data_IF_560559221863
#
_entry.id   IF_560559221863
#
_cell.length_a   1.000
_cell.length_b   1.000
_cell.length_c   1.000
_cell.angle_alpha   90.00
_cell.angle_beta   90.00
_cell.angle_gamma   90.00
#
_symmetry.space_group_name_H-M   'P 1'
#
loop_
_entity.id
_entity.type
_entity.pdbx_description
1 polymer ?
#
# COMPACT_ATOMS: atom_id res chain seq x y z
N UNK A 1 -23.60 -64.38 19.30
CA UNK A 1 -24.75 -64.11 18.53
C UNK A 1 -23.98 -63.86 17.42
N UNK A 2 -24.63 -63.70 16.07
CA UNK A 2 -24.27 -63.09 14.97
C UNK A 2 -23.48 -62.34 14.14
N UNK A 3 -22.86 -63.13 13.44
CA UNK A 3 -22.46 -62.41 12.73
C UNK A 3 -23.10 -62.09 10.90
N UNK A 4 -23.21 -61.50 10.37
CA UNK A 4 -23.92 -61.05 9.17
C UNK A 4 -23.63 -60.85 7.95
N UNK A 5 -23.35 -61.74 6.99
CA UNK A 5 -22.58 -61.57 5.98
C UNK A 5 -23.49 -61.34 4.63
N UNK A 6 -23.24 -60.86 3.46
CA UNK A 6 -23.25 -60.78 2.58
C UNK A 6 -24.82 -60.44 2.27
N UNK A 7 -25.01 -59.75 0.62
CA UNK A 7 -24.96 -60.35 -0.77
C UNK A 7 -24.80 -59.35 -1.51
N UNK A 8 -23.46 -60.02 -2.69
CA UNK A 8 -23.07 -59.71 -4.18
C UNK A 8 -24.10 -59.18 -5.49
N UNK A 9 -23.40 -58.45 -5.81
CA UNK A 9 -23.48 -58.22 -7.39
C UNK A 9 -24.20 -58.14 -8.08
N UNK A 10 -24.57 -57.39 -9.83
CA UNK A 10 -23.04 -57.21 -10.63
C UNK A 10 -23.82 -56.03 -10.86
N UNK A 11 -22.98 -55.45 -12.17
CA UNK A 11 -22.94 -56.03 -13.41
C UNK A 11 -21.92 -55.04 -14.25
N UNK A 12 -21.02 -55.81 -15.85
CA UNK A 12 -20.44 -55.61 -16.81
C UNK A 12 -19.76 -54.02 -17.24
N UNK A 13 -18.32 -54.68 -17.42
CA UNK A 13 -17.87 -54.20 -18.64
C UNK A 13 -18.10 -53.26 -19.31
N UNK A 14 -17.23 -52.11 -19.35
CA UNK A 14 -17.26 -51.48 -21.01
C UNK A 14 -15.97 -50.70 -21.06
N UNK A 15 -14.63 -50.73 -21.99
CA UNK A 15 -13.41 -49.70 -22.44
C UNK A 15 -14.17 -48.61 -22.94
N UNK A 16 -13.46 -47.49 -22.61
CA UNK A 16 -12.92 -46.31 -23.62
C UNK A 16 -11.80 -45.39 -23.07
N UNK A 17 -10.61 -45.55 -23.93
CA UNK A 17 -9.77 -44.70 -23.11
C UNK A 17 -10.42 -42.98 -23.18
N UNK A 18 -9.79 -42.69 -22.16
CA UNK A 18 -9.46 -41.15 -22.15
C UNK A 18 -7.95 -40.56 -21.85
N UNK A 19 -7.92 -40.66 -23.34
CA UNK A 19 -6.20 -39.53 -22.84
C UNK A 19 -6.22 -38.42 -21.74
N UNK A 20 -5.73 -38.54 -20.82
CA UNK A 20 -5.50 -37.64 -19.98
C UNK A 20 -4.75 -36.59 -20.55
N UNK A 21 -5.26 -35.08 -21.06
CA UNK A 21 -4.19 -34.45 -21.43
C UNK A 21 -3.26 -33.86 -20.50
N UNK A 22 -2.42 -33.38 -20.23
CA UNK A 22 -1.46 -33.18 -19.42
C UNK A 22 -1.98 -31.33 -18.19
N UNK A 23 -2.11 -32.11 -17.14
CA UNK A 23 -2.13 -31.30 -15.88
C UNK A 23 -1.18 -30.11 -16.09
N UNK A 24 -1.25 -29.01 -16.97
CA UNK A 24 -0.67 -27.67 -17.30
C UNK A 24 -0.96 -27.33 -15.63
N UNK A 25 -0.32 -26.25 -14.55
CA UNK A 25 -0.18 -25.73 -13.51
C UNK A 25 -0.76 -24.70 -13.32
N UNK A 26 -1.91 -24.96 -12.20
CA UNK A 26 -2.72 -23.94 -11.68
C UNK A 26 -2.25 -22.52 -11.56
N UNK A 27 -2.60 -22.09 -12.79
CA UNK A 27 -2.21 -20.46 -12.70
C UNK A 27 -3.67 -19.62 -12.56
N UNK A 28 -4.26 -18.98 -11.43
CA UNK A 28 -5.27 -18.36 -11.02
C UNK A 28 -5.09 -17.39 -12.57
N UNK A 29 -6.51 -17.37 -12.82
CA UNK A 29 -7.06 -16.92 -14.25
C UNK A 29 -7.72 -15.24 -13.39
N UNK A 30 -7.09 -14.08 -14.65
CA UNK A 30 -7.78 -12.94 -13.55
C UNK A 30 -8.55 -12.71 -14.98
N UNK A 31 -9.97 -12.17 -14.30
CA UNK A 31 -10.99 -10.98 -15.63
C UNK A 31 -10.42 -10.28 -15.59
N UNK A 32 -9.35 -9.37 -17.02
CA UNK A 32 -9.50 -7.91 -17.37
C UNK A 32 -10.57 -6.87 -17.10
N UNK A 33 -11.89 -8.00 -18.02
CA UNK A 33 -12.85 -6.49 -17.92
C UNK A 33 -13.89 -7.62 -18.65
N UNK A 34 -15.12 -8.02 -18.02
CA UNK A 34 -16.30 -8.79 -18.30
C UNK A 34 -17.33 -7.87 -19.53
N UNK A 35 -17.76 -7.61 -20.87
CA UNK A 35 -18.47 -6.78 -21.20
C UNK A 35 -19.78 -7.51 -21.04
N UNK A 36 -21.04 -6.46 -21.20
CA UNK A 36 -22.32 -6.72 -20.70
C UNK A 36 -23.20 -7.82 -21.21
N UNK A 37 -22.90 -8.26 -22.58
CA UNK A 37 -22.79 -9.24 -23.25
C UNK A 37 -22.18 -10.82 -22.97
N UNK A 38 -21.39 -11.15 -21.94
CA UNK A 38 -21.03 -11.81 -21.15
C UNK A 38 -19.66 -12.53 -22.18
N UNK A 39 -19.55 -12.31 -23.24
CA UNK A 39 -19.19 -12.61 -24.67
C UNK A 39 -17.34 -12.96 -24.40
N UNK A 40 -17.12 -11.62 -23.87
CA UNK A 40 -15.46 -11.60 -23.42
C UNK A 40 -15.19 -11.47 -21.94
N UNK A 41 -14.57 -12.93 -21.50
CA UNK A 41 -13.63 -12.89 -20.36
C UNK A 41 -12.78 -13.30 -21.43
N UNK A 42 -11.58 -12.45 -20.81
CA UNK A 42 -10.23 -12.74 -21.11
C UNK A 42 -9.81 -12.76 -19.37
N UNK A 43 -9.09 -14.52 -20.15
CA UNK A 43 -8.23 -14.52 -18.39
C UNK A 43 -6.99 -14.38 -18.63
N UNK A 44 -6.29 -13.50 -17.74
CA UNK A 44 -5.07 -13.31 -17.69
C UNK A 44 -4.03 -13.91 -17.11
N UNK A 45 -2.96 -14.22 -17.99
CA UNK A 45 -1.67 -15.06 -17.23
C UNK A 45 -1.72 -14.20 -16.18
N UNK A 46 -1.41 -14.65 -14.62
CA UNK A 46 -0.67 -13.97 -13.84
C UNK A 46 1.13 -14.74 -13.75
N UNK A 47 1.59 -14.36 -13.67
CA UNK A 47 2.97 -14.10 -13.29
C UNK A 47 3.50 -12.74 -12.58
N UNK A 48 4.12 -13.52 -11.53
CA UNK A 48 5.00 -12.75 -10.24
C UNK A 48 3.87 -10.83 -9.77
N UNK A 49 2.70 -10.97 -9.83
CA UNK A 49 2.04 -10.15 -9.55
C UNK A 49 1.47 -9.31 -11.08
N UNK A 50 1.31 -9.71 -11.91
CA UNK A 50 1.68 -9.02 -13.15
C UNK A 50 1.04 -9.58 -14.47
N UNK A 51 0.22 -9.46 -14.90
CA UNK A 51 -0.44 -9.96 -16.18
C UNK A 51 0.18 -9.63 -17.45
N UNK A 52 0.35 -10.65 -17.86
CA UNK A 52 1.53 -10.85 -19.70
C UNK A 52 0.36 -11.46 -20.38
N UNK A 53 0.03 -10.58 -21.59
CA UNK A 53 -0.39 -10.98 -22.67
C UNK A 53 0.43 -10.79 -24.16
N UNK A 54 0.73 -11.58 -25.29
CA UNK A 54 1.39 -11.93 -26.41
C UNK A 54 0.43 -10.87 -27.50
N UNK A 55 1.23 -10.59 -28.43
CA UNK A 55 0.29 -10.08 -29.54
C UNK A 55 -0.66 -10.40 -30.06
N UNK A 56 -1.05 -11.53 -30.32
CA UNK A 56 -2.44 -12.26 -30.76
C UNK A 56 -2.98 -12.28 -29.66
N UNK A 57 -2.88 -12.26 -28.26
CA UNK A 57 -4.29 -12.29 -27.43
C UNK A 57 -4.82 -10.48 -27.19
N UNK A 58 -3.73 -10.02 -26.91
CA UNK A 58 -3.80 -8.26 -27.23
C UNK A 58 -5.07 -8.02 -29.10
N UNK A 59 -4.06 -8.91 -29.85
CA UNK A 59 -5.21 -8.60 -31.29
C UNK A 59 -7.21 -8.71 -30.51
N UNK A 60 -6.60 -10.30 -30.51
CA UNK A 60 -7.97 -10.56 -29.67
C UNK A 60 -8.82 -10.42 -28.82
N UNK A 61 -8.31 -9.85 -27.76
CA UNK A 61 -8.91 -8.56 -26.83
C UNK A 61 -9.54 -7.84 -27.32
N UNK A 62 -9.13 -6.79 -28.33
CA UNK A 62 -9.59 -5.77 -28.87
C UNK A 62 -10.43 -5.91 -29.77
N UNK A 63 -10.26 -7.07 -30.35
CA UNK A 63 -10.84 -7.48 -31.81
C UNK A 63 -10.07 -6.51 -32.92
N UNK A 64 -8.80 -6.43 -33.02
CA UNK A 64 -7.60 -5.74 -34.21
C UNK A 64 -6.99 -6.82 -34.72
N UNK A 65 -6.50 -5.85 -35.49
CA UNK A 65 -5.17 -6.88 -36.23
C UNK A 65 -3.88 -6.58 -35.75
N UNK A 66 -3.29 -8.13 -35.40
CA UNK A 66 -1.78 -7.99 -34.96
C UNK A 66 -0.84 -7.15 -35.44
N UNK A 67 -1.29 -6.40 -36.88
CA UNK A 67 -0.23 -5.27 -37.20
C UNK A 67 -0.59 -3.95 -36.52
N UNK A 68 -2.10 -3.33 -36.34
CA UNK A 68 -2.11 -2.87 -35.41
C UNK A 68 -1.83 -2.64 -34.56
N UNK A 69 -2.01 -3.65 -33.20
CA UNK A 69 -1.42 -3.97 -32.02
C UNK A 69 0.28 -3.17 -31.98
N UNK A 70 0.70 -3.94 -33.40
CA UNK A 70 2.27 -3.37 -33.59
C UNK A 70 2.30 -1.94 -33.43
N UNK A 71 1.87 -1.31 -34.42
CA UNK A 71 1.49 0.05 -34.62
C UNK A 71 1.78 0.99 -33.19
N UNK A 72 0.94 0.69 -32.30
CA UNK A 72 0.39 0.82 -30.93
C UNK A 72 1.54 1.01 -30.06
N UNK A 73 2.08 -0.28 -30.12
CA UNK A 73 3.43 -0.48 -28.77
C UNK A 73 4.20 0.33 -29.38
N UNK A 74 4.98 0.12 -31.21
CA UNK A 74 5.65 1.20 -31.54
C UNK A 74 5.78 2.91 -31.31
N UNK A 75 4.44 2.95 -31.55
CA UNK A 75 4.40 4.87 -30.97
C UNK A 75 4.40 4.90 -29.76
N UNK A 76 4.03 4.21 -28.70
CA UNK A 76 4.21 4.05 -27.13
C UNK A 76 5.48 4.36 -26.79
N UNK A 77 6.11 3.46 -27.34
CA UNK A 77 7.86 3.50 -26.79
C UNK A 77 8.19 4.58 -27.54
N UNK A 78 7.91 5.02 -28.92
CA UNK A 78 9.14 6.15 -29.61
C UNK A 78 8.43 7.47 -28.88
N UNK A 79 6.62 7.73 -28.33
CA UNK A 79 6.64 8.84 -27.68
C UNK A 79 7.22 8.92 -25.99
N UNK A 80 8.24 7.77 -25.55
CA UNK A 80 8.55 7.16 -24.18
C UNK A 80 7.67 7.29 -22.90
N UNK A 81 6.10 7.48 -23.39
CA UNK A 81 5.02 6.57 -22.27
C UNK A 81 5.28 5.46 -21.47
N UNK A 82 6.08 4.53 -22.23
CA UNK A 82 6.12 3.23 -21.24
C UNK A 82 7.89 2.69 -21.90
N UNK A 83 8.45 2.40 -20.70
CA UNK A 83 9.95 2.00 -20.73
C UNK A 83 9.81 0.72 -21.69
N UNK A 84 10.55 0.21 -22.57
CA UNK A 84 10.26 -1.44 -23.20
C UNK A 84 10.81 -1.76 -22.49
N UNK A 85 11.90 -1.61 -21.80
CA UNK A 85 12.65 -3.42 -20.88
C UNK A 85 11.73 -3.14 -19.58
N UNK A 86 10.63 -2.22 -19.27
CA UNK A 86 9.68 -2.66 -18.02
C UNK A 86 8.38 -3.37 -18.48
N UNK A 87 8.19 -2.99 -19.81
CA UNK A 87 6.96 -3.26 -20.33
C UNK A 87 6.79 -4.88 -21.45
N UNK A 88 8.14 -5.09 -21.67
CA UNK A 88 8.03 -6.31 -22.69
C UNK A 88 8.91 -7.23 -22.29
N UNK A 89 8.77 -8.40 -22.11
CA UNK A 89 9.59 -9.71 -22.09
C UNK A 89 9.56 -10.67 -23.14
N UNK A 90 10.61 -11.22 -23.21
CA UNK A 90 10.53 -12.50 -24.38
C UNK A 90 10.25 -13.83 -23.39
N UNK A 91 9.04 -14.75 -24.48
CA UNK A 91 9.27 -15.98 -23.60
C UNK A 91 9.30 -16.95 -24.72
N UNK A 92 9.31 -18.07 -24.31
CA UNK A 92 9.64 -19.28 -25.53
C UNK A 92 8.66 -20.24 -25.36
N UNK A 93 7.51 -20.09 -26.68
CA UNK A 93 6.29 -20.89 -26.49
C UNK A 93 6.73 -22.05 -27.64
N UNK A 94 6.02 -23.37 -27.57
CA UNK A 94 6.21 -24.18 -28.44
C UNK A 94 4.59 -24.18 -28.85
N UNK A 95 4.83 -24.25 -30.45
CA UNK A 95 3.82 -23.95 -31.24
C UNK A 95 3.28 -25.28 -31.68
N UNK A 96 1.89 -25.42 -31.95
CA UNK A 96 1.25 -26.78 -32.55
C UNK A 96 2.08 -27.52 -33.20
N UNK A 97 3.07 -26.60 -33.81
CA UNK A 97 4.26 -28.07 -34.66
C UNK A 97 5.43 -28.19 -34.30
N UNK A 98 4.93 -28.61 -32.61
CA UNK A 98 6.54 -29.02 -32.08
C UNK A 98 7.54 -27.82 -31.89
N UNK A 99 7.58 -26.71 -32.68
CA UNK A 99 8.68 -26.05 -32.46
C UNK A 99 8.76 -24.85 -31.58
N UNK A 100 9.85 -24.51 -30.98
CA UNK A 100 9.83 -22.96 -30.23
C UNK A 100 10.62 -21.75 -30.85
N UNK A 101 9.00 -21.07 -30.42
CA UNK A 101 9.33 -19.22 -30.91
C UNK A 101 9.08 -18.72 -29.52
N UNK A 102 10.03 -17.70 -30.44
CA UNK A 102 10.39 -16.10 -29.04
C UNK A 102 8.71 -15.85 -29.46
N UNK A 103 7.98 -15.55 -27.98
CA UNK A 103 7.21 -14.94 -28.54
C UNK A 103 7.04 -13.49 -27.50
N UNK A 104 6.70 -12.33 -28.49
CA UNK A 104 6.75 -11.34 -26.97
C UNK A 104 5.46 -11.18 -26.37
N UNK A 105 5.86 -11.10 -24.67
CA UNK A 105 4.63 -10.97 -24.14
C UNK A 105 4.64 -8.86 -22.81
N UNK A 106 3.47 -8.65 -23.01
CA UNK A 106 3.76 -7.12 -22.35
C UNK A 106 2.62 -7.08 -21.45
N UNK A 107 3.01 -6.36 -20.86
CA UNK A 107 2.66 -6.27 -19.31
C UNK A 107 1.34 -5.39 -19.24
N UNK A 108 0.70 -6.10 -18.07
CA UNK A 108 -0.61 -4.73 -18.27
C UNK A 108 -0.54 -2.70 -18.54
N UNK A 109 0.91 -2.57 -17.81
CA UNK A 109 0.69 -0.92 -18.55
C UNK A 109 0.08 -1.10 -20.47
N UNK A 110 1.24 -1.71 -20.57
CA UNK A 110 1.04 -1.98 -22.17
C UNK A 110 -0.93 -2.29 -22.80
N UNK A 111 -0.80 -3.44 -22.42
CA UNK A 111 -2.79 -3.13 -22.44
C UNK A 111 -3.37 -2.41 -22.29
N UNK A 112 -3.16 -1.46 -21.33
CA UNK A 112 -3.84 -0.72 -20.82
C UNK A 112 -3.56 0.44 -21.54
N UNK A 113 -2.58 0.98 -21.67
CA UNK A 113 -2.21 2.10 -22.74
C UNK A 113 -2.86 1.91 -24.35
N UNK A 114 -2.63 0.31 -24.43
CA UNK A 114 -3.24 0.26 -26.29
C UNK A 114 -4.66 0.19 -26.08
N UNK A 115 -5.33 -0.18 -25.19
CA UNK A 115 -6.39 -0.07 -25.00
C UNK A 115 -7.50 1.12 -24.88
N UNK A 116 -6.68 2.28 -24.59
CA UNK A 116 -6.82 3.64 -24.74
C UNK A 116 -6.49 3.99 -26.44
N UNK A 117 -6.05 3.88 -26.97
CA UNK A 117 -5.87 3.72 -28.57
C UNK A 117 -6.43 3.03 -29.57
N UNK A 118 -6.62 1.72 -29.21
CA UNK A 118 -7.55 1.26 -30.17
C UNK A 118 -8.95 1.70 -30.57
N UNK A 119 -9.25 1.87 -31.48
CA UNK A 119 -10.39 2.20 -32.46
C UNK A 119 -10.87 0.90 -32.78
N UNK A 120 -11.62 0.22 -31.90
CA UNK A 120 -12.60 -0.57 -32.14
C UNK A 120 -14.06 -0.78 -31.10
N UNK A 121 -15.08 -1.83 -31.52
CA UNK A 121 -16.01 -1.44 -30.41
C UNK A 121 -15.88 -1.94 -28.91
N UNK A 122 -14.75 -2.89 -29.16
CA UNK A 122 -13.84 -4.15 -27.83
C UNK A 122 -13.31 -2.36 -26.91
N UNK A 123 -12.23 -1.48 -27.72
CA UNK A 123 -12.04 -0.60 -27.34
C UNK A 123 -12.66 0.75 -26.82
N UNK A 124 -13.79 0.76 -27.55
CA UNK A 124 -14.80 1.96 -26.57
C UNK A 124 -15.38 1.18 -25.64
N UNK A 125 -15.92 -0.04 -26.05
CA UNK A 125 -15.98 -0.93 -24.29
C UNK A 125 -15.08 -0.46 -22.90
N UNK A 126 -14.28 -1.04 -23.38
CA UNK A 126 -13.20 -0.88 -22.48
C UNK A 126 -12.53 0.58 -21.85
N UNK A 127 -12.76 1.82 -22.50
CA UNK A 127 -12.40 3.14 -22.16
C UNK A 127 -13.58 3.37 -21.36
N UNK A 128 -15.18 3.15 -21.92
CA UNK A 128 -16.00 3.18 -21.03
C UNK A 128 -16.12 2.94 -19.48
N UNK A 129 -15.42 1.17 -20.06
CA UNK A 129 -15.69 0.70 -18.33
C UNK A 129 -14.77 1.21 -17.23
N UNK A 130 -13.54 2.01 -18.22
CA UNK A 130 -12.40 2.65 -17.42
C UNK A 130 -12.81 3.69 -16.76
N UNK A 131 -13.74 4.40 -17.58
CA UNK A 131 -13.89 5.62 -17.34
C UNK A 131 -15.08 5.75 -16.17
N UNK A 132 -15.95 4.70 -16.03
CA UNK A 132 -16.69 4.48 -14.77
C UNK A 132 -16.47 4.41 -13.68
N UNK A 133 -15.17 3.75 -13.96
CA UNK A 133 -14.36 3.07 -12.58
C UNK A 133 -13.22 3.96 -12.41
N UNK A 134 -12.65 4.68 -12.74
CA UNK A 134 -11.61 6.29 -12.81
C UNK A 134 -12.71 7.23 -11.96
N UNK A 135 -14.51 7.53 -13.10
CA UNK A 135 -15.31 8.24 -12.49
C UNK A 135 -15.19 8.10 -11.18
N UNK A 136 -16.05 6.97 -10.85
CA UNK A 136 -16.14 6.11 -9.03
C UNK A 136 -14.86 6.53 -8.32
N UNK A 137 -13.85 6.04 -8.43
CA UNK A 137 -12.35 6.78 -7.63
C UNK A 137 -12.67 7.96 -7.06
N UNK A 138 -12.68 8.94 -8.55
CA UNK A 138 -12.70 10.26 -8.21
C UNK A 138 -13.86 11.04 -7.56
N UNK A 139 -15.00 9.62 -7.38
CA UNK A 139 -16.18 10.61 -6.64
C UNK A 139 -16.22 10.07 -4.74
N UNK A 140 -15.54 8.80 -4.99
CA UNK A 140 -16.17 8.12 -3.80
C UNK A 140 -14.37 7.79 -3.24
N UNK A 141 -13.28 8.07 -3.80
CA UNK A 141 -12.17 7.32 -3.34
C UNK A 141 -11.75 6.05 -3.78
N UNK A 142 -12.65 5.70 -3.88
CA UNK A 142 -12.33 3.93 -4.26
C UNK A 142 -12.97 3.23 -5.37
N UNK A 143 -12.39 1.76 -5.48
CA UNK A 143 -13.36 1.05 -6.17
C UNK A 143 -13.28 -0.55 -5.86
N UNK A 144 -13.80 -0.89 -6.13
CA UNK A 144 -14.33 -2.07 -5.52
C UNK A 144 -14.97 -3.69 -6.52
N UNK A 145 -14.30 -4.68 -6.26
CA UNK A 145 -14.71 -5.78 -7.23
C UNK A 145 -15.27 -6.53 -6.27
N UNK A 146 -16.47 -6.43 -5.40
CA UNK A 146 -16.98 -7.51 -4.63
C UNK A 146 -17.04 -8.84 -5.16
N UNK A 147 -17.58 -9.18 -6.16
CA UNK A 147 -17.82 -10.43 -6.86
C UNK A 147 -16.51 -11.29 -6.30
N UNK A 148 -15.30 -10.91 -6.97
CA UNK A 148 -13.82 -11.37 -6.65
C UNK A 148 -12.88 -11.23 -5.44
N UNK A 149 -13.88 -10.42 -4.60
CA UNK A 149 -13.37 -10.36 -2.88
C UNK A 149 -13.87 -11.33 -2.42
N UNK A 150 -14.91 -11.62 -2.96
CA UNK A 150 -16.19 -12.84 -2.23
C UNK A 150 -15.56 -14.16 -2.84
N UNK A 151 -14.89 -14.43 -4.15
CA UNK A 151 -14.19 -16.04 -4.67
C UNK A 151 -13.27 -15.31 -5.54
N UNK A 152 -11.92 -15.23 -4.50
CA UNK A 152 -10.62 -14.78 -4.74
C UNK A 152 -10.24 -16.20 -5.27
N UNK A 153 -10.38 -16.12 -7.13
CA UNK A 153 -9.66 -17.07 -7.75
C UNK A 153 -8.16 -17.43 -7.54
N UNK A 154 -7.69 -17.52 -6.64
CA UNK A 154 -6.22 -17.41 -6.63
C UNK A 154 -5.39 -16.16 -6.46
N UNK A 155 -6.02 -14.97 -6.38
CA UNK A 155 -5.31 -13.43 -5.85
C UNK A 155 -6.67 -12.94 -4.92
N UNK A 156 -6.20 -13.25 -3.25
CA UNK A 156 -6.31 -12.70 -2.54
C UNK A 156 -5.99 -11.57 -1.93
N UNK A 157 -6.02 -10.24 -2.17
CA UNK A 157 -6.23 -8.62 -1.33
C UNK A 157 -7.00 -8.62 -0.29
N UNK A 158 -7.35 -9.31 0.25
CA UNK A 158 -8.91 -9.25 0.96
C UNK A 158 -8.51 -8.78 2.45
N UNK A 159 -7.01 -9.63 3.03
CA UNK A 159 -6.70 -9.20 4.04
C UNK A 159 -5.85 -7.77 4.05
N UNK A 160 -5.20 -7.39 2.89
CA UNK A 160 -4.43 -6.29 2.32
C UNK A 160 -5.50 -4.74 3.24
N UNK A 161 -6.88 -5.12 1.89
CA UNK A 161 -7.81 -4.68 2.23
C UNK A 161 -8.32 -4.26 3.66
N UNK A 162 -8.57 -5.09 4.26
CA UNK A 162 -9.15 -5.25 5.16
C UNK A 162 -8.07 -4.31 6.77
N UNK A 163 -7.10 -4.53 6.25
CA UNK A 163 -5.91 -3.98 7.36
C UNK A 163 -6.08 -2.47 6.96
N UNK A 164 -5.56 -2.21 5.35
CA UNK A 164 -6.17 -0.53 4.70
C UNK A 164 -7.07 0.07 5.27
N UNK A 165 -8.48 -0.73 5.78
CA UNK A 165 -9.95 -0.10 6.04
C UNK A 165 -9.62 0.12 7.34
N UNK A 166 -8.99 -0.90 8.37
CA UNK A 166 -8.84 -0.42 9.63
C UNK A 166 -7.79 0.70 10.16
N UNK A 167 -6.48 0.79 9.37
CA UNK A 167 -5.74 1.94 9.20
C UNK A 167 -6.67 3.29 9.20
N UNK A 168 -7.41 3.59 8.54
CA UNK A 168 -8.34 4.87 8.05
C UNK A 168 -9.14 4.59 8.75
N UNK A 169 -9.75 3.72 9.45
CA UNK A 169 -11.11 3.90 10.48
C UNK A 169 -10.31 4.00 11.94
N UNK A 170 -8.98 3.51 12.04
CA UNK A 170 -8.20 4.30 13.35
C UNK A 170 -7.21 5.53 13.23
N UNK A 171 -7.36 6.22 11.81
CA UNK A 171 -6.85 7.18 11.91
C UNK A 171 -7.30 8.29 12.77
N UNK A 172 -6.24 9.02 13.62
CA UNK A 172 -6.77 9.86 14.88
C UNK A 172 -8.12 10.87 14.28
N UNK A 173 -7.92 11.18 13.33
CA UNK A 173 -9.04 11.89 13.16
C UNK A 173 -10.76 11.10 12.65
N UNK A 174 -10.35 10.39 12.45
CA UNK A 174 -11.67 9.37 12.20
C UNK A 174 -11.87 8.66 13.21
N UNK A 175 -11.23 8.25 13.83
CA UNK A 175 -11.52 7.83 15.63
C UNK A 175 -11.94 8.95 16.14
N UNK A 176 -11.65 9.96 16.43
CA UNK A 176 -12.00 11.25 17.15
C UNK A 176 -13.53 11.56 16.68
N UNK A 177 -13.76 11.53 15.71
CA UNK A 177 -15.16 11.83 14.92
C UNK A 177 -15.86 10.60 14.87
N UNK A 178 -15.78 9.48 14.95
CA UNK A 178 -16.70 8.14 15.37
C UNK A 178 -16.87 8.30 16.96
N UNK A 179 -15.82 8.51 17.77
CA UNK A 179 -16.10 8.63 18.98
C UNK A 179 -16.92 9.72 19.42
N UNK A 180 -16.65 10.81 19.23
CA UNK A 180 -17.88 12.43 18.77
C UNK A 180 -19.31 11.63 18.39
N UNK A 181 -19.33 10.85 17.72
CA UNK A 181 -20.72 11.07 16.82
C UNK A 181 -21.72 9.79 18.02
N UNK A 182 -20.44 8.89 18.66
CA UNK A 182 -21.50 8.20 19.22
C UNK A 182 -21.80 8.79 20.80
N UNK A 183 -20.72 9.84 21.15
CA UNK A 183 -21.40 10.23 22.44
C UNK A 183 -22.54 11.65 21.97
N UNK A 184 -22.94 12.19 21.07
CA UNK A 184 -23.41 12.87 20.79
C UNK A 184 -25.14 12.06 21.47
N UNK A 185 -25.15 10.74 21.32
CA UNK A 185 -26.36 10.21 21.28
C UNK A 185 -26.55 9.86 23.00
N UNK A 186 -25.61 10.43 23.89
CA UNK A 186 -25.74 10.16 25.62
C UNK A 186 -26.87 11.45 25.91
N UNK A 187 -27.84 11.19 26.65
CA UNK A 187 -28.51 11.97 27.34
C UNK A 187 -27.91 12.86 28.44
N UNK A 188 -26.59 13.14 28.78
CA UNK A 188 -25.67 14.22 29.34
C UNK A 188 -25.05 14.37 28.86
N UNK A 189 -24.84 14.58 27.30
CA UNK A 189 -23.77 15.19 26.65
C UNK A 189 -24.37 16.79 26.80
N UNK A 190 -23.12 17.27 27.15
CA UNK A 190 -22.81 19.01 26.71
C UNK A 190 -21.96 19.12 25.71
N UNK A 191 -22.13 19.56 24.70
CA UNK A 191 -20.64 19.97 23.83
C UNK A 191 -19.78 20.76 24.37
N UNK A 192 -19.15 20.41 25.19
CA UNK A 192 -17.89 20.93 25.91
C UNK A 192 -16.85 20.07 25.36
N UNK A 193 -16.71 21.12 24.48
CA UNK A 193 -14.68 20.53 23.74
C UNK A 193 -13.82 20.60 24.80
N UNK A 194 -13.46 20.79 25.92
CA UNK A 194 -12.77 20.08 26.94
C UNK A 194 -12.78 18.84 27.45
N UNK A 195 -14.36 18.62 28.07
CA UNK A 195 -14.64 17.51 28.67
C UNK A 195 -14.38 16.26 27.45
N UNK A 196 -14.58 16.88 26.47
CA UNK A 196 -14.59 15.70 25.01
C UNK A 196 -13.46 15.35 24.30
N UNK A 197 -12.50 16.08 24.86
CA UNK A 197 -10.98 16.28 24.11
C UNK A 197 -10.20 14.99 25.53
N UNK A 198 -10.61 15.58 26.69
CA UNK A 198 -10.13 14.80 28.31
C UNK A 198 -10.30 12.90 28.71
N UNK A 199 -11.72 12.78 27.71
CA UNK A 199 -12.34 11.64 27.36
C UNK A 199 -11.64 11.43 27.17
N UNK A 200 -11.21 11.98 24.98
CA UNK A 200 -10.53 11.33 24.06
C UNK A 200 -9.11 10.50 24.21
N UNK A 201 -8.66 11.70 25.33
CA UNK A 201 -6.89 11.50 25.46
C UNK A 201 -6.79 10.03 26.81
N UNK A 202 -7.98 10.35 27.48
CA UNK A 202 -8.30 9.12 28.41
C UNK A 202 -8.13 7.02 27.73
N UNK A 203 -9.43 7.59 26.43
CA UNK A 203 -9.63 6.41 25.36
C UNK A 203 -8.23 6.01 24.92
N UNK A 204 -7.32 7.21 24.24
CA UNK A 204 -6.13 6.86 23.72
C UNK A 204 -5.59 6.34 24.55
N UNK A 205 -5.15 7.12 25.46
CA UNK A 205 -3.98 6.25 26.31
C UNK A 205 -4.59 4.88 27.08
N UNK A 206 -5.68 4.39 27.28
CA UNK A 206 -5.96 3.48 27.78
C UNK A 206 -5.99 2.30 26.47
N UNK A 207 -6.05 2.35 25.32
CA UNK A 207 -5.78 1.82 24.40
C UNK A 207 -4.80 1.67 23.90
N UNK A 208 -3.59 2.65 23.99
CA UNK A 208 -2.28 2.61 23.89
C UNK A 208 -1.41 1.87 25.01
N UNK A 209 -2.07 2.11 26.18
CA UNK A 209 -1.55 0.92 27.18
C UNK A 209 -2.01 -0.40 26.94
N UNK A 210 -2.70 -0.95 26.65
CA UNK A 210 -3.23 -1.98 26.06
C UNK A 210 -2.27 -3.19 25.33
N UNK A 211 -1.30 -2.06 24.75
CA UNK A 211 -0.77 -2.12 23.74
C UNK A 211 0.95 -2.55 24.23
N UNK A 212 1.09 -1.46 25.00
CA UNK A 212 2.69 -1.01 25.41
C UNK A 212 2.88 -1.08 26.84
N UNK A 213 1.72 -1.12 27.33
CA UNK A 213 1.88 -1.22 29.03
C UNK A 213 2.43 0.00 29.47
N UNK A 214 2.19 0.88 28.72
CA UNK A 214 3.11 2.81 28.66
C UNK A 214 1.64 3.70 28.38
N UNK A 215 2.18 4.77 29.55
CA UNK A 215 1.12 5.99 29.25
C UNK A 215 1.93 6.55 27.64
N UNK A 216 1.73 7.39 26.77
CA UNK A 216 1.69 8.02 25.87
C UNK A 216 2.73 8.92 26.33
N UNK A 217 2.76 9.17 27.44
CA UNK A 217 3.72 10.27 27.99
C UNK A 217 5.12 9.25 28.65
N UNK A 218 4.56 8.30 29.66
CA UNK A 218 5.91 7.16 29.69
C UNK A 218 6.40 6.59 27.90
N UNK A 219 6.08 6.33 27.08
CA UNK A 219 6.38 6.35 26.21
C UNK A 219 7.27 6.72 25.41
N UNK A 220 7.06 8.28 25.19
CA UNK A 220 7.96 8.66 24.32
C UNK A 220 8.96 9.30 25.05
N UNK A 221 9.12 9.42 26.39
CA UNK A 221 9.76 9.57 27.19
C UNK A 221 10.96 8.26 27.56
N UNK A 222 10.66 7.30 27.54
CA UNK A 222 11.08 6.11 27.14
C UNK A 222 12.39 5.81 26.14
N UNK A 223 11.40 5.99 24.80
CA UNK A 223 11.76 5.64 23.30
C UNK A 223 12.44 7.01 22.50
N UNK A 224 12.18 8.68 23.02
CA UNK A 224 12.72 9.27 22.31
C UNK A 224 14.17 9.63 22.45
N UNK A 225 15.08 8.93 21.56
CA UNK A 225 16.31 8.71 21.90
C UNK A 225 17.23 9.80 20.66
N UNK A 226 17.51 10.95 21.07
CA UNK A 226 18.56 11.90 20.02
C UNK A 226 20.01 11.61 19.15
N UNK A 227 20.44 10.31 20.05
CA UNK A 227 21.35 9.87 19.64
C UNK A 227 21.31 8.34 18.27
N UNK A 228 19.52 7.63 18.02
CA UNK A 228 19.51 7.06 16.87
C UNK A 228 18.73 8.40 16.09
N UNK A 229 19.11 7.03 14.82
CA UNK A 229 18.31 7.96 13.43
C UNK A 229 16.67 8.38 13.99
N UNK A 230 16.23 9.55 13.31
CA UNK A 230 15.23 10.30 13.56
C UNK A 230 14.68 10.18 14.77
N UNK A 231 15.48 10.38 15.81
CA UNK A 231 15.63 10.46 17.08
C UNK A 231 14.47 9.07 17.65
N UNK A 232 14.94 7.93 17.09
CA UNK A 232 14.06 6.61 16.98
C UNK A 232 12.52 6.62 16.49
N UNK A 233 12.12 7.55 15.77
CA UNK A 233 10.48 7.70 15.23
C UNK A 233 10.94 6.46 14.07
N UNK A 234 9.36 6.02 14.06
CA UNK A 234 9.26 4.80 13.20
C UNK A 234 8.21 5.32 12.16
N UNK A 235 7.66 6.76 12.43
CA UNK A 235 6.83 7.66 11.46
C UNK A 235 6.54 8.75 11.41
N UNK A 236 6.28 9.54 10.66
CA UNK A 236 5.98 11.20 10.74
C UNK A 236 5.82 11.60 9.03
N UNK A 237 4.83 12.60 9.34
CA UNK A 237 4.74 13.41 7.67
C UNK A 237 4.94 13.88 6.66
N UNK A 238 6.58 14.54 7.35
CA UNK A 238 7.36 15.32 6.35
C UNK A 238 8.39 14.87 6.12
N UNK A 239 9.38 15.24 5.01
CA UNK A 239 10.65 14.96 4.62
C UNK A 239 11.34 14.72 5.65
N UNK A 240 11.55 15.79 7.20
CA UNK A 240 12.26 15.49 7.87
C UNK A 240 11.24 15.34 9.40
N UNK A 241 11.99 14.96 10.26
CA UNK A 241 11.19 15.11 11.96
C UNK A 241 11.35 16.03 11.95
N UNK A 242 10.07 16.72 12.84
CA UNK A 242 9.86 17.88 13.19
C UNK A 242 9.23 18.02 14.75
N UNK A 243 9.33 19.57 15.30
CA UNK A 243 8.63 19.23 16.96
C UNK A 243 7.61 18.82 17.09
N UNK A 244 6.88 18.83 15.99
CA UNK A 244 5.31 18.10 16.40
C UNK A 244 5.21 17.01 16.21
N UNK A 245 6.48 16.32 15.75
CA UNK A 245 6.53 14.87 15.50
C UNK A 245 6.87 13.88 16.75
N UNK A 246 7.91 14.84 17.18
CA UNK A 246 8.37 13.85 18.95
C UNK A 246 7.21 14.11 19.71
N UNK A 247 6.29 14.50 20.05
CA UNK A 247 5.55 14.75 20.93
C UNK A 247 3.86 13.69 20.85
N UNK A 248 3.94 13.07 19.48
CA UNK A 248 2.98 12.00 19.14
C UNK A 248 3.27 10.38 19.63
N UNK A 249 2.61 9.85 20.40
CA UNK A 249 3.12 8.98 21.19
C UNK A 249 3.29 7.18 19.67
N UNK A 250 2.40 7.68 18.99
CA UNK A 250 2.08 6.62 17.71
C UNK A 250 3.48 6.79 16.89
N UNK A 251 4.11 7.79 17.02
CA UNK A 251 5.30 8.01 16.20
C UNK A 251 6.61 7.26 16.56
N UNK A 252 6.45 6.73 17.93
CA UNK A 252 7.23 5.61 18.31
C UNK A 252 7.05 3.93 18.20
N UNK A 253 5.91 3.91 17.48
CA UNK A 253 5.43 2.69 18.17
C UNK A 253 5.92 1.73 16.86
N UNK A 254 6.75 0.75 17.41
CA UNK A 254 6.85 -0.48 16.44
C UNK A 254 5.57 -1.06 15.26
N UNK A 255 6.04 -1.64 14.02
CA UNK A 255 5.20 -2.04 13.30
C UNK A 255 3.85 -2.94 14.05
N UNK A 256 4.34 -4.27 14.54
CA UNK A 256 3.50 -4.71 15.34
C UNK A 256 2.69 -4.16 16.45
N UNK A 257 2.82 -3.43 17.53
CA UNK A 257 2.61 -2.43 18.21
C UNK A 257 1.56 -1.36 17.19
N UNK A 258 1.66 -1.29 16.40
CA UNK A 258 0.46 -0.19 15.33
C UNK A 258 -0.64 -0.94 15.51
N UNK A 259 -0.12 -2.71 14.28
CA UNK A 259 -1.25 -3.61 14.10
C UNK A 259 -1.95 -3.43 15.01
N UNK A 260 -1.23 -3.50 16.20
CA UNK A 260 -2.51 -3.89 17.73
C UNK A 260 -2.91 -3.24 18.02
N UNK A 261 -2.57 -1.59 17.77
CA UNK A 261 -3.26 -0.74 18.34
C UNK A 261 -4.45 -0.34 17.49
N UNK A 262 -4.23 -0.80 16.19
CA UNK A 262 -5.12 -0.08 14.81
C UNK A 262 -6.49 -1.37 15.28
N UNK A 263 -5.91 -2.95 15.69
CA UNK A 263 -7.23 -4.44 15.53
C UNK A 263 -7.99 -3.40 16.58
N UNK A 264 -7.44 -3.03 18.38
CA UNK A 264 -7.84 -3.01 19.58
C UNK A 264 -8.93 -2.13 19.10
N UNK A 265 -8.28 -0.48 18.72
CA UNK A 265 -8.94 0.85 18.41
C UNK A 265 -9.98 0.38 17.35
N UNK A 266 -10.24 -0.31 16.57
CA UNK A 266 -11.43 -0.80 15.78
C UNK A 266 -12.86 -1.99 16.04
N UNK A 267 -11.77 -3.14 17.25
CA UNK A 267 -12.36 -3.74 17.68
C UNK A 267 -14.09 -2.53 18.58
N UNK A 268 -13.17 -1.66 19.20
CA UNK A 268 -13.68 -1.32 20.25
C UNK A 268 -14.61 -0.24 19.73
N UNK A 269 -14.43 0.29 18.27
CA UNK A 269 -15.56 1.13 17.44
C UNK A 269 -16.76 0.39 17.27
N UNK A 270 -16.38 -1.21 16.98
CA UNK A 270 -17.32 -1.96 16.52
C UNK A 270 -18.29 -2.25 17.88
N UNK A 271 -17.45 -2.81 19.01
CA UNK A 271 -18.53 -2.82 20.36
C UNK A 271 -19.12 -1.62 20.65
N UNK A 272 -19.05 -0.49 20.49
CA UNK A 272 -19.37 1.00 21.09
C UNK A 272 -20.44 1.00 19.86
N UNK A 273 -20.01 1.15 18.65
CA UNK A 273 -21.36 1.31 17.61
C UNK A 273 -22.71 0.22 18.25
N UNK A 274 -22.29 -1.18 18.26
CA UNK A 274 -23.39 -2.28 18.79
C UNK A 274 -24.54 -1.78 19.84
N UNK A 275 -23.57 -1.06 21.00
CA UNK A 275 -23.62 -0.63 22.57
C UNK A 275 -24.72 0.48 22.30
N UNK A 276 -24.21 1.37 21.48
CA UNK A 276 -24.82 2.48 21.24
C UNK A 276 -26.95 2.08 20.45
N UNK A 277 -26.45 1.51 19.30
CA UNK A 277 -27.30 0.99 18.67
C UNK A 277 -28.89 0.26 19.74
N UNK A 278 -28.09 -0.52 21.05
CA UNK A 278 -29.22 -1.52 21.72
C UNK A 278 -29.50 -0.22 22.76
N UNK A 279 -29.20 0.82 23.17
CA UNK A 279 -29.62 1.62 24.36
C UNK A 279 -29.97 2.53 23.98
N UNK A 280 -31.30 3.51 24.60
CA UNK A 280 -31.77 4.76 24.28
C UNK A 280 -31.26 5.96 25.08
N UNK A 281 -30.90 5.44 26.88
CA UNK A 281 -30.64 6.05 27.29
C UNK A 281 -28.91 5.87 27.95
N UNK A 282 -28.08 6.03 27.20
CA UNK A 282 -27.00 6.30 27.59
C UNK A 282 -26.08 7.51 28.28
N UNK A 283 -25.26 7.38 28.86
CA UNK A 283 -24.44 8.59 29.80
C UNK A 283 -23.19 8.82 29.65
N UNK A 284 -22.48 9.98 29.79
CA UNK A 284 -20.98 9.59 29.84
C UNK A 284 -20.75 9.28 30.11
N UNK A 285 -20.62 8.28 31.38
CA UNK A 285 -20.21 7.76 32.72
C UNK A 285 -20.49 6.32 31.87
N UNK A 286 -21.35 5.78 31.06
CA UNK A 286 -21.60 4.69 30.96
C UNK A 286 -20.29 4.14 29.87
N UNK A 287 -20.19 5.43 29.05
CA UNK A 287 -18.97 4.97 27.89
C UNK A 287 -17.61 4.92 28.62
N UNK A 288 -17.47 5.27 29.78
CA UNK A 288 -15.98 5.42 30.54
C UNK A 288 -16.42 3.47 31.08
N UNK A 289 -17.23 3.62 31.59
CA UNK A 289 -17.18 2.37 32.19
C UNK A 289 -16.67 1.22 30.97
N UNK A 290 -17.52 1.27 30.11
CA UNK A 290 -17.55 0.42 28.33
C UNK A 290 -15.99 0.48 27.81
N UNK A 291 -15.69 1.38 28.12
CA UNK A 291 -14.13 1.06 27.87
C UNK A 291 -13.52 0.25 28.59
N UNK A 292 -13.46 0.42 29.62
CA UNK A 292 -12.58 -0.72 30.86
C UNK A 292 -12.91 -1.78 30.60
N UNK A 293 -14.19 -2.17 30.77
CA UNK A 293 -14.78 -3.70 30.32
C UNK A 293 -14.57 -4.08 29.23
N UNK A 294 -14.55 -3.40 28.16
CA UNK A 294 -14.35 -4.32 26.92
C UNK A 294 -12.27 -3.97 26.94
N UNK A 295 -11.16 -3.23 27.32
CA UNK A 295 -10.38 -3.67 27.67
C UNK A 295 -9.59 -4.88 28.58
N UNK A 296 -10.51 -5.24 29.23
CA UNK A 296 -10.51 -6.21 30.07
C UNK A 296 -11.33 -7.40 29.96
N UNK A 297 -12.43 -7.65 29.07
CA UNK A 297 -12.79 -8.53 28.45
C UNK A 297 -12.06 -8.72 27.33
N UNK A 298 -11.00 -8.56 26.49
CA UNK A 298 -10.07 -8.67 25.26
C UNK A 298 -9.06 -9.27 26.03
N UNK A 299 -8.81 -9.21 27.59
CA UNK A 299 -7.67 -10.10 28.70
C UNK A 299 -6.40 -8.63 28.32
N UNK A 300 -6.81 -8.04 27.91
CA UNK A 300 -5.20 -6.37 27.89
C UNK A 300 -5.29 -6.19 29.11
N UNK A 301 -4.30 -5.39 29.06
CA UNK A 301 -3.88 -4.49 30.65
C UNK A 301 -4.30 -3.53 30.86
N UNK A 302 -5.44 -3.07 31.81
CA UNK A 302 -6.06 -2.08 32.29
C UNK A 302 -5.02 -1.16 32.65
N UNK A 303 -5.16 -0.02 32.27
CA UNK A 303 -4.83 1.32 32.54
C UNK A 303 -5.80 2.09 34.02
N UNK A 304 -4.83 2.12 35.05
CA UNK A 304 -5.43 1.94 36.64
C UNK A 304 -5.52 3.77 37.07
N UNK A 305 -4.17 3.98 36.57
CA UNK A 305 -3.98 5.61 36.75
C UNK A 305 -3.67 6.47 35.84
N UNK A 306 -3.05 7.49 36.57
CA UNK A 306 -2.23 8.55 35.11
C UNK A 306 -1.09 8.67 34.61
N UNK A 307 -0.33 7.10 35.16
CA UNK A 307 0.68 7.09 34.81
C UNK A 307 1.78 7.65 35.62
N UNK A 308 2.91 7.75 35.62
CA UNK A 308 4.62 8.23 36.76
C UNK A 308 5.00 9.49 35.89
N UNK A 309 4.43 10.13 34.70
CA UNK A 309 4.92 10.81 33.59
C UNK A 309 3.83 11.79 33.25
N UNK A 310 3.84 12.89 33.42
CA UNK A 310 2.86 14.04 33.17
C UNK A 310 2.76 14.58 31.60
N UNK A 311 2.24 14.94 31.21
CA UNK A 311 2.05 15.75 29.48
C UNK A 311 3.05 16.44 29.59
N UNK A 312 2.93 17.76 30.52
CA UNK A 312 3.91 18.80 30.32
C UNK A 312 5.46 17.55 30.70
N UNK A 313 5.52 17.22 31.49
CA UNK A 313 7.16 16.71 31.87
C UNK A 313 7.40 16.14 30.28
N UNK A 314 6.65 15.11 29.50
CA UNK A 314 6.96 14.65 28.39
C UNK A 314 7.23 15.52 27.54
N UNK A 315 6.78 16.78 27.17
CA UNK A 315 7.11 17.46 26.54
C UNK A 315 8.36 18.74 26.25
N UNK A 316 8.24 18.58 27.86
CA UNK A 316 9.85 19.43 27.89
C UNK A 316 11.02 18.28 27.61
N UNK A 317 11.21 17.16 27.78
CA UNK A 317 11.97 16.22 27.84
C UNK A 317 11.98 15.83 25.77
N UNK A 318 11.60 15.63 25.22
CA UNK A 318 11.08 15.56 23.92
C UNK A 318 11.16 16.50 23.20
N UNK A 319 11.38 17.95 23.66
CA UNK A 319 12.09 19.04 23.13
C UNK A 319 13.43 19.24 23.62
N UNK A 320 13.66 19.09 24.50
CA UNK A 320 15.28 18.92 24.98
C UNK A 320 16.16 18.47 24.25
N UNK A 321 15.39 17.14 23.98
CA UNK A 321 16.39 15.86 23.03
C UNK A 321 15.79 16.56 21.49
N UNK A 322 14.71 16.72 21.00
CA UNK A 322 14.86 17.43 19.53
C UNK A 322 15.63 18.35 19.41
N UNK A 323 16.18 19.08 20.38
CA UNK A 323 16.81 20.60 20.01
C UNK A 323 18.58 19.97 20.22
N UNK A 324 18.89 18.93 20.53
CA UNK A 324 19.92 17.68 20.60
C UNK A 324 20.18 17.41 19.38
N UNK A 325 19.11 16.51 18.82
CA UNK A 325 19.33 15.77 17.75
C UNK A 325 19.30 16.84 16.58
N UNK A 326 17.99 17.79 16.08
CA UNK A 326 17.92 19.06 15.16
C UNK A 326 19.48 19.42 15.03
N UNK A 327 20.14 20.03 16.19
CA UNK A 327 21.54 20.60 16.25
C UNK A 327 23.06 19.88 15.61
N UNK A 328 22.98 18.21 16.20
CA UNK A 328 23.41 17.62 15.23
C UNK A 328 23.10 17.16 13.79
N UNK A 329 21.99 16.96 13.71
CA UNK A 329 21.47 17.32 12.34
C UNK A 329 22.10 18.25 11.16
N UNK A 330 21.90 19.63 11.57
CA UNK A 330 22.15 20.41 10.90
C UNK A 330 23.89 20.90 10.96
N UNK A 331 24.26 20.19 11.78
CA UNK A 331 25.75 20.24 11.92
C UNK A 331 26.36 19.02 11.11
N UNK A 332 26.11 17.97 10.69
CA UNK A 332 25.70 17.15 9.56
C UNK A 332 25.97 17.11 8.42
N UNK A 333 24.78 18.38 8.23
CA UNK A 333 24.33 18.75 6.68
C UNK A 333 25.05 19.78 6.28
N UNK A 334 25.23 20.60 7.29
CA UNK A 334 26.34 21.77 7.27
C UNK A 334 27.75 21.10 6.20
N UNK A 335 28.47 19.75 7.26
CA UNK A 335 29.46 19.34 6.92
C UNK A 335 29.30 18.60 5.84
N UNK A 336 28.44 17.93 5.61
CA UNK A 336 27.87 17.57 4.08
C UNK A 336 28.22 18.59 2.92
N UNK A 337 27.21 19.50 3.13
CA UNK A 337 27.48 20.35 1.47
C UNK A 337 28.66 21.21 1.90
N UNK A 338 29.52 21.63 2.73
CA UNK A 338 31.44 21.96 2.60
C UNK A 338 31.31 20.89 1.77
N UNK A 339 31.54 19.63 2.22
CA UNK A 339 32.72 18.39 1.51
C UNK A 339 31.79 18.34 -0.06
N UNK A 340 30.51 18.76 -0.04
CA UNK A 340 30.12 18.49 -2.13
C UNK A 340 30.46 19.67 -2.45
N UNK A 341 30.85 20.79 -1.61
CA UNK A 341 31.34 22.03 -2.52
C UNK A 341 32.73 22.12 -3.15
N UNK A 342 33.26 21.31 -1.86
CA UNK A 342 34.94 21.08 -2.28
C UNK A 342 35.26 19.57 -3.12
N UNK A 343 34.14 18.96 -3.09
CA UNK A 343 34.09 18.12 -4.34
C UNK A 343 33.86 18.28 -5.75
N UNK A 344 33.29 19.60 -5.55
CA UNK A 344 32.52 20.34 -6.98
C UNK A 344 33.84 21.04 -7.19
N UNK A 345 33.96 21.98 -6.65
CA UNK A 345 35.66 22.97 -6.48
C UNK A 345 36.97 21.51 -7.68
N UNK A 346 37.49 20.70 -6.89
CA UNK A 346 37.89 19.83 -7.29
C UNK A 346 37.70 19.61 -8.16
N UNK A 347 36.48 18.92 -8.91
CA UNK A 347 36.15 18.02 -10.15
C UNK A 347 36.32 19.58 -11.54
N UNK A 348 35.72 20.91 -11.23
CA UNK A 348 36.07 22.02 -11.29
C UNK A 348 37.70 22.26 -12.03
N UNK A 349 38.41 21.81 -11.46
CA UNK A 349 39.62 22.49 -11.08
C UNK A 349 40.46 21.17 -12.25
N UNK A 350 40.16 19.94 -12.17
CA UNK A 350 40.71 18.87 -12.71
C UNK A 350 40.06 18.95 -14.82
N UNK A 351 39.13 19.71 -14.54
CA UNK A 351 38.32 19.91 -15.62
C UNK A 351 39.02 21.26 -16.53
N UNK A 352 39.06 22.12 -15.62
CA UNK A 352 40.27 22.90 -16.54
C UNK A 352 41.12 22.74 -16.70
N UNK A 353 42.50 22.34 -16.05
CA UNK A 353 43.84 21.40 -15.90
C UNK A 353 43.25 20.45 -17.50
N UNK A 354 42.53 19.74 -17.29
CA UNK A 354 42.55 18.88 -18.87
C UNK A 354 42.38 20.16 -19.48
N UNK A 355 41.57 20.97 -19.33
CA UNK A 355 41.66 22.02 -20.55
C UNK A 355 42.32 22.63 -21.27
N UNK A 356 43.43 22.94 -20.30
CA UNK A 356 44.59 23.86 -20.05
C UNK A 356 45.67 22.66 -21.12
N UNK A 357 45.96 21.45 -20.68
CA UNK A 357 46.79 20.19 -21.57
C UNK A 357 46.31 20.40 -22.77
N UNK A 358 44.65 19.89 -23.25
CA UNK A 358 44.55 19.92 -24.35
C UNK A 358 44.72 21.66 -25.18
N UNK A 359 44.76 22.55 -24.89
CA UNK A 359 45.14 23.63 -25.00
C UNK A 359 46.74 24.01 -25.13
N UNK A 360 47.39 23.53 -24.62
CA UNK A 360 48.89 23.57 -25.17
C UNK A 360 49.31 22.54 -25.91
N UNK A 361 48.85 21.64 -26.13
CA UNK A 361 49.01 20.40 -26.92
C UNK A 361 48.60 20.72 -28.68
N UNK A 362 48.15 22.24 -28.51
CA UNK A 362 48.05 22.90 -29.91
C UNK A 362 48.93 23.62 -30.02
N UNK A 363 50.29 23.73 -30.18
CA UNK A 363 50.96 24.85 -30.70
C UNK A 363 50.88 25.21 -32.50
N UNK A 364 50.89 26.13 -32.90
CA UNK A 364 50.32 26.49 -34.58
C UNK A 364 51.49 26.10 -35.01
N UNK A 365 50.64 25.15 -36.36
CA UNK A 365 51.60 25.37 -37.29
C UNK A 365 52.18 26.43 -37.59
N UNK A 366 53.52 26.47 -38.18
CA UNK A 366 54.31 27.95 -38.58
C UNK A 366 53.95 27.72 -40.13
N UNK A 367 52.59 27.89 -41.02
CA UNK A 367 52.56 28.40 -42.77
C UNK A 367 53.87 28.96 -42.82
N UNK A 368 55.07 28.67 -42.68
CA UNK A 368 55.96 29.52 -43.55
C UNK A 368 56.60 29.12 -45.21
N UNK A 369 55.60 30.39 -45.95
CA UNK A 369 55.69 30.71 -47.16
C UNK A 369 57.24 31.11 -47.26
N UNK A 370 58.11 30.70 -48.22
CA UNK A 370 58.48 31.19 -49.24
C UNK A 370 59.16 30.19 -50.79
N UNK A 371 58.92 31.11 -51.83
CA UNK A 371 58.99 30.79 -52.92
C UNK A 371 60.67 30.09 -53.40
#
# INVERSE_FOLDING_TARGET
MRKHQLPDSPTTSAATGDERAPSTSAHGELVLYATDDGTARFYLRAENGSVWLSQLELAALFQTTKQNISLHVKNILSDNELQEAAVVKEDLTTAADGKRYRTQLYTLDMILAIGYRVKSPRGTQFRQWATTHLREYLVKGFVMDDERLKDPAGWDHFDELLERIREIRTSEKRFYQKIRDLFALSVDYRDDDTATGQFFAVVQNKMLYAVTQKTAAQLIVERADPDQPNMALTGWKAACVRKTDVIVAKNYLHAEENTQLNRIAAMFLDYAEDRASQRQDLRMDDWRQYVDRFVEFNERPLLKDAGTVSHERMQQIAHERYAVFDAKRRKAEAMAADSQDIKALESMEKLARERDERGSNRQPANDGKKL
#
